data_IF_884470945554
#
_entry.id   IF_884470945554
#
_cell.length_a   1.000
_cell.length_b   1.000
_cell.length_c   1.000
_cell.angle_alpha   90.00
_cell.angle_beta   90.00
_cell.angle_gamma   90.00
#
_symmetry.space_group_name_H-M   'P 1'
#
loop_
_entity.id
_entity.type
_entity.pdbx_description
1 polymer ?
#
# COMPACT_ATOMS: atom_id res chain seq x y z
N UNK A 1 4.33 28.89 19.78
CA UNK A 1 4.26 27.28 19.85
C UNK A 1 4.63 26.93 18.26
N UNK A 2 5.26 25.81 18.27
CA UNK A 2 5.86 24.69 17.22
C UNK A 2 5.04 23.42 17.17
N UNK A 3 4.54 23.32 16.27
CA UNK A 3 3.69 21.96 15.52
C UNK A 3 4.70 21.44 14.96
N UNK A 4 4.60 20.29 15.17
CA UNK A 4 5.13 19.02 14.42
C UNK A 4 4.82 18.04 14.00
N UNK A 5 4.80 16.96 12.54
CA UNK A 5 4.16 16.25 12.89
C UNK A 5 5.25 15.56 12.05
N UNK A 6 4.90 14.35 12.00
CA UNK A 6 5.86 12.78 11.45
C UNK A 6 4.71 11.76 11.27
N UNK A 7 5.71 10.77 10.73
CA UNK A 7 4.54 9.71 9.92
C UNK A 7 5.77 8.25 10.94
N UNK A 8 5.04 7.14 10.99
CA UNK A 8 5.85 6.04 12.03
C UNK A 8 7.39 6.13 10.80
N UNK A 9 7.24 5.81 9.92
CA UNK A 9 8.23 5.48 8.80
C UNK A 9 8.70 6.90 8.38
N UNK A 10 9.81 6.77 7.67
CA UNK A 10 10.70 7.67 7.10
C UNK A 10 10.72 7.37 5.52
N UNK A 11 10.74 8.32 4.61
CA UNK A 11 10.58 8.09 2.94
C UNK A 11 11.83 6.79 2.76
N UNK A 12 12.38 7.07 3.78
CA UNK A 12 13.29 5.27 3.46
C UNK A 12 13.06 4.56 4.45
N UNK A 13 11.91 4.61 5.02
CA UNK A 13 11.11 2.83 5.55
C UNK A 13 12.05 2.77 7.01
N UNK A 14 12.71 3.78 7.64
CA UNK A 14 13.57 3.96 8.89
C UNK A 14 12.27 4.03 9.70
N UNK A 15 12.23 3.50 10.91
CA UNK A 15 11.50 4.19 12.11
C UNK A 15 11.71 5.48 12.60
N UNK A 16 10.86 6.49 12.38
CA UNK A 16 10.75 7.94 12.96
C UNK A 16 11.07 7.95 14.53
N UNK A 17 12.40 8.51 14.93
CA UNK A 17 12.24 8.54 16.12
C UNK A 17 12.75 9.86 16.64
N UNK A 18 11.88 10.62 17.55
CA UNK A 18 11.74 12.15 18.18
C UNK A 18 12.97 12.34 18.94
N UNK A 19 13.57 13.18 18.49
CA UNK A 19 15.48 13.31 19.67
C UNK A 19 14.77 13.19 21.26
N UNK A 20 15.40 12.76 21.79
CA UNK A 20 15.07 12.56 23.43
C UNK A 20 15.03 14.23 24.19
N UNK A 21 15.83 15.06 23.60
CA UNK A 21 15.80 16.58 23.96
C UNK A 21 14.29 16.93 23.55
N UNK A 22 13.81 16.55 22.80
CA UNK A 22 12.34 17.25 22.38
C UNK A 22 11.67 16.24 22.57
N UNK A 23 11.26 14.88 22.96
CA UNK A 23 10.49 14.22 24.07
C UNK A 23 9.92 14.65 25.22
N UNK A 24 11.09 15.37 25.55
CA UNK A 24 11.56 16.09 26.90
C UNK A 24 10.52 17.41 27.06
N UNK A 25 10.23 17.88 26.20
CA UNK A 25 10.04 19.77 26.27
C UNK A 25 8.65 19.58 25.75
N UNK A 26 8.20 18.45 24.77
CA UNK A 26 7.17 18.58 23.91
C UNK A 26 6.22 17.06 24.21
N UNK A 27 4.44 17.92 23.93
CA UNK A 27 3.09 17.22 24.17
C UNK A 27 3.10 16.57 23.37
N UNK A 28 3.43 14.73 22.89
CA UNK A 28 3.43 13.72 22.04
C UNK A 28 1.83 13.42 21.82
N UNK A 29 1.53 13.24 21.04
CA UNK A 29 0.03 12.96 20.24
C UNK A 29 0.56 11.58 19.49
N UNK A 30 -0.35 10.75 20.02
CA UNK A 30 0.19 9.75 18.51
C UNK A 30 -1.58 9.63 18.19
N UNK A 31 -2.15 10.36 16.84
CA UNK A 31 -3.58 9.86 16.40
C UNK A 31 -3.48 9.05 16.01
N UNK A 32 -3.15 7.61 15.98
CA UNK A 32 -3.60 6.29 15.73
C UNK A 32 -4.28 6.25 14.38
N UNK A 33 -5.03 5.73 14.17
CA UNK A 33 -5.92 5.56 12.83
C UNK A 33 -7.14 6.40 13.29
N UNK A 34 -6.76 7.51 12.25
CA UNK A 34 -7.64 8.66 12.22
C UNK A 34 -8.28 8.94 10.86
N UNK A 35 -8.45 7.20 10.42
CA UNK A 35 -9.33 7.01 9.30
C UNK A 35 -10.96 6.31 10.03
N UNK A 36 -10.83 6.13 11.35
CA UNK A 36 -11.72 4.97 11.42
C UNK A 36 -13.28 5.29 11.40
N UNK A 37 -13.94 5.70 10.76
CA UNK A 37 -15.36 5.66 11.52
C UNK A 37 -15.49 7.70 10.45
N UNK A 38 -14.11 7.39 9.57
CA UNK A 38 -14.51 8.94 8.54
C UNK A 38 -13.95 8.21 7.59
N UNK A 39 -14.32 7.11 6.69
CA UNK A 39 -13.40 6.95 6.01
C UNK A 39 -14.42 7.50 4.28
N UNK A 40 -16.08 7.74 4.62
CA UNK A 40 -16.51 8.62 3.25
C UNK A 40 -15.48 10.44 3.82
N UNK A 41 -15.43 11.02 4.30
CA UNK A 41 -14.69 11.95 4.50
C UNK A 41 -13.22 11.97 4.09
N UNK A 42 -12.41 10.99 4.23
CA UNK A 42 -11.19 10.81 3.43
C UNK A 42 -10.90 10.41 1.95
N UNK A 43 -12.35 9.60 1.99
CA UNK A 43 -12.87 9.33 0.39
C UNK A 43 -12.93 10.20 -0.60
N UNK A 44 -13.66 11.13 -0.25
CA UNK A 44 -13.85 12.38 -1.32
C UNK A 44 -12.59 13.85 -0.63
N UNK A 45 -11.99 13.72 -0.08
CA UNK A 45 -10.75 14.23 -0.14
C UNK A 45 -10.00 13.99 -0.37
N UNK A 46 -9.34 12.55 -1.06
CA UNK A 46 -8.34 12.25 -1.70
C UNK A 46 -8.92 12.86 -3.63
N UNK A 47 -9.79 12.33 -3.94
CA UNK A 47 -10.54 13.31 -5.03
C UNK A 47 -10.18 14.34 -5.14
N UNK A 48 -10.76 15.55 -4.54
CA UNK A 48 -10.71 16.69 -4.05
C UNK A 48 -9.53 16.75 -4.51
N UNK A 49 -8.84 16.77 -3.69
CA UNK A 49 -7.52 17.41 -3.47
C UNK A 49 -6.30 16.82 -4.65
N UNK A 50 -6.73 15.45 -5.63
CA UNK A 50 -6.08 15.31 -6.61
C UNK A 50 -6.55 15.71 -8.08
N UNK A 51 -8.10 16.45 -7.92
CA UNK A 51 -8.58 17.24 -8.93
C UNK A 51 -7.80 17.85 -9.78
N UNK A 52 -7.21 19.04 -9.03
CA UNK A 52 -6.34 19.84 -9.54
C UNK A 52 -4.40 19.65 -10.45
N UNK A 53 -4.55 18.08 -10.45
CA UNK A 53 -3.48 17.52 -10.61
C UNK A 53 -3.51 16.98 -11.74
N UNK A 54 -4.95 16.69 -12.54
CA UNK A 54 -4.98 16.10 -13.89
C UNK A 54 -5.08 17.20 -14.49
N UNK A 55 -4.52 17.25 -15.48
CA UNK A 55 -4.90 18.50 -16.81
C UNK A 55 -6.49 18.39 -17.26
N UNK A 56 -7.02 17.02 -17.48
CA UNK A 56 -7.95 17.33 -18.11
C UNK A 56 -9.01 17.25 -17.17
N UNK A 57 -8.69 17.94 -15.66
CA UNK A 57 -10.01 17.87 -14.70
C UNK A 57 -9.69 19.65 -14.26
N UNK A 58 -8.58 19.99 -14.69
CA UNK A 58 -8.45 22.16 -15.00
C UNK A 58 -9.72 23.02 -14.66
N UNK A 59 -11.02 22.57 -15.47
CA UNK A 59 -11.77 23.44 -15.80
C UNK A 59 -12.89 22.97 -14.66
N UNK A 60 -12.97 21.66 -14.40
CA UNK A 60 -13.25 21.37 -12.69
C UNK A 60 -12.66 22.05 -11.55
N UNK A 61 -11.46 22.28 -11.45
CA UNK A 61 -10.58 22.23 -10.37
C UNK A 61 -10.98 23.71 -10.45
N UNK A 62 -11.40 24.53 -11.33
CA UNK A 62 -11.90 25.96 -11.07
C UNK A 62 -13.19 26.53 -10.91
N UNK A 63 -14.28 25.26 -10.92
CA UNK A 63 -15.21 25.40 -10.61
C UNK A 63 -15.61 25.36 -9.20
N UNK A 64 -17.30 25.86 -9.12
CA UNK A 64 -17.51 25.70 -8.00
C UNK A 64 -17.48 24.73 -7.07
N UNK A 65 -17.30 24.53 -5.69
CA UNK A 65 -16.98 23.18 -4.70
C UNK A 65 -18.34 22.23 -4.88
N UNK A 66 -19.41 23.25 -5.42
CA UNK A 66 -20.86 22.09 -5.21
C UNK A 66 -20.47 21.62 -6.73
N UNK A 67 -20.41 22.06 -7.65
CA UNK A 67 -19.87 20.95 -9.24
C UNK A 67 -18.67 20.51 -9.04
N UNK A 68 -17.95 20.16 -8.24
CA UNK A 68 -16.69 19.17 -7.97
C UNK A 68 -17.56 18.45 -7.20
N UNK A 69 -18.34 18.44 -6.08
CA UNK A 69 -19.07 17.28 -5.72
C UNK A 69 -19.96 16.70 -6.19
N UNK A 70 -20.50 17.66 -7.31
CA UNK A 70 -22.15 16.99 -8.11
C UNK A 70 -20.98 15.80 -9.01
N UNK A 71 -19.84 16.31 -9.37
CA UNK A 71 -19.19 15.68 -10.73
C UNK A 71 -18.63 14.25 -9.98
N UNK A 72 -18.34 14.29 -8.99
CA UNK A 72 -17.85 13.03 -7.97
C UNK A 72 -18.81 12.17 -7.31
N UNK A 73 -20.31 12.81 -7.40
CA UNK A 73 -21.03 11.71 -6.73
C UNK A 73 -21.93 11.33 -8.20
N UNK A 74 -21.75 11.88 -9.01
CA UNK A 74 -22.42 11.26 -10.85
C UNK A 74 -21.32 10.13 -10.78
N UNK A 75 -20.11 10.69 -10.64
CA UNK A 75 -19.13 9.32 -11.33
C UNK A 75 -18.74 7.81 -10.01
N UNK A 76 -19.25 8.28 -8.86
CA UNK A 76 -19.83 7.14 -7.79
C UNK A 76 -20.88 6.49 -8.09
N UNK A 77 -22.21 7.31 -7.95
CA UNK A 77 -23.48 6.42 -8.44
C UNK A 77 -23.98 6.32 -9.48
N UNK A 78 -23.43 6.51 -10.66
CA UNK A 78 -23.71 6.68 -12.06
C UNK A 78 -25.23 7.48 -12.40
N UNK A 79 -25.28 8.20 -11.57
CA UNK A 79 -26.79 9.29 -11.33
C UNK A 79 -26.84 10.66 -11.97
N UNK A 80 -27.61 11.10 -12.83
CA UNK A 80 -27.61 12.18 -13.35
C UNK A 80 -28.37 12.96 -13.50
N UNK A 81 -29.19 12.53 -12.77
CA UNK A 81 -31.12 13.05 -12.63
C UNK A 81 -30.87 13.88 -11.23
N UNK A 82 -31.63 15.13 -11.53
CA UNK A 82 -31.89 16.05 -10.62
C UNK A 82 -30.60 16.68 -10.38
N UNK A 83 -29.67 16.58 -10.82
CA UNK A 83 -28.26 17.15 -10.24
C UNK A 83 -27.64 18.86 -11.16
N UNK A 84 -28.24 19.44 -10.80
CA UNK A 84 -27.67 21.16 -10.95
C UNK A 84 -26.50 21.44 -11.14
N UNK A 85 -25.99 21.84 -11.62
CA UNK A 85 -24.53 22.66 -11.93
C UNK A 85 -24.71 24.04 -12.28
N UNK A 86 -23.92 24.75 -11.15
CA UNK A 86 -24.05 25.97 -11.42
C UNK A 86 -22.90 26.68 -12.48
N UNK A 87 -22.26 25.88 -13.09
CA UNK A 87 -21.39 25.72 -14.36
C UNK A 87 -21.84 25.50 -15.10
N UNK A 88 -21.35 26.06 -16.97
CA UNK A 88 -21.89 26.09 -18.12
C UNK A 88 -20.99 24.89 -18.92
N UNK A 89 -21.31 23.33 -18.69
CA UNK A 89 -20.24 22.19 -19.01
C UNK A 89 -21.10 21.80 -19.99
N UNK A 90 -20.32 21.45 -21.15
CA UNK A 90 -21.17 20.81 -22.67
C UNK A 90 -21.21 19.08 -22.04
N UNK A 91 -22.13 18.20 -22.69
CA UNK A 91 -22.56 17.07 -22.77
C UNK A 91 -20.94 16.49 -22.96
N UNK A 92 -20.47 16.49 -23.79
CA UNK A 92 -19.19 15.87 -23.57
C UNK A 92 -17.92 15.82 -22.97
N UNK A 93 -18.22 17.53 -22.63
CA UNK A 93 -17.28 17.67 -21.10
C UNK A 93 -17.76 16.90 -19.99
N UNK A 94 -18.80 16.81 -19.75
CA UNK A 94 -19.36 16.22 -18.48
C UNK A 94 -18.71 15.11 -18.66
N UNK A 95 -19.39 14.16 -19.74
CA UNK A 95 -18.82 12.82 -20.04
C UNK A 95 -17.22 12.49 -19.76
N UNK A 96 -16.31 13.65 -20.23
CA UNK A 96 -14.74 13.13 -20.08
C UNK A 96 -14.66 13.69 -18.78
N UNK A 97 -14.81 14.50 -17.87
CA UNK A 97 -14.82 14.54 -16.44
C UNK A 97 -15.28 13.77 -16.02
N UNK A 98 -16.31 12.92 -16.08
CA UNK A 98 -17.13 11.82 -14.85
C UNK A 98 -16.23 10.64 -15.22
N UNK A 99 -15.42 10.13 -16.73
CA UNK A 99 -15.33 9.20 -16.95
C UNK A 99 -13.45 9.42 -16.16
N UNK A 100 -13.07 10.21 -16.34
CA UNK A 100 -11.72 10.65 -15.45
C UNK A 100 -11.87 10.56 -14.21
N UNK A 101 -12.51 11.45 -13.71
CA UNK A 101 -12.68 10.91 -12.20
C UNK A 101 -13.61 9.38 -11.65
N UNK A 102 -14.11 8.47 -12.79
CA UNK A 102 -14.34 7.03 -12.23
C UNK A 102 -12.47 6.44 -12.03
N UNK A 103 -11.46 6.45 -12.89
CA UNK A 103 -10.57 6.48 -13.10
C UNK A 103 -9.94 6.33 -11.74
N UNK A 104 -10.06 8.11 -11.12
CA UNK A 104 -9.62 8.33 -9.73
C UNK A 104 -10.00 7.90 -8.47
N UNK A 105 -11.29 7.34 -8.82
CA UNK A 105 -11.89 6.36 -7.76
C UNK A 105 -11.06 4.84 -7.46
N UNK A 106 -10.95 5.11 -8.69
CA UNK A 106 -10.21 3.34 -8.65
C UNK A 106 -9.04 3.20 -8.30
N UNK A 107 -8.24 4.56 -8.45
CA UNK A 107 -6.56 4.85 -7.98
C UNK A 107 -7.32 5.16 -6.62
N UNK A 108 -8.23 6.07 -6.12
CA UNK A 108 -8.30 6.02 -4.58
C UNK A 108 -8.54 4.97 -3.50
N UNK A 109 -9.27 4.21 -4.45
CA UNK A 109 -9.32 2.96 -3.66
C UNK A 109 -8.11 1.85 -3.19
N UNK A 110 -7.09 2.00 -4.31
CA UNK A 110 -6.09 1.33 -4.31
C UNK A 110 -5.26 2.00 -3.24
N UNK A 111 -5.27 3.20 -3.63
CA UNK A 111 -4.20 4.17 -2.16
C UNK A 111 -4.94 4.22 -0.71
N UNK A 112 -6.31 4.12 -0.82
CA UNK A 112 -6.84 4.15 0.74
C UNK A 112 -6.48 2.90 1.11
N UNK A 113 -6.61 1.73 0.60
CA UNK A 113 -6.16 0.49 1.07
C UNK A 113 -4.59 0.14 1.05
N UNK A 114 -3.88 0.97 0.67
CA UNK A 114 -1.95 1.03 0.91
C UNK A 114 -2.12 1.91 1.93
N UNK A 115 -2.31 2.81 2.71
CA UNK A 115 -2.55 3.81 3.53
C UNK A 115 -2.95 2.92 4.86
N UNK A 116 -4.53 1.94 5.03
CA UNK A 116 -4.81 1.27 6.00
C UNK A 116 -3.65 0.20 6.18
N UNK A 117 -3.00 -0.62 5.26
CA UNK A 117 -2.20 -1.29 6.10
C UNK A 117 -0.98 -0.85 6.12
N UNK A 118 -0.84 0.40 5.80
CA UNK A 118 0.54 0.89 6.25
C UNK A 118 0.57 1.44 8.13
N UNK A 119 -0.99 1.81 8.13
CA UNK A 119 -1.33 2.08 9.53
C UNK A 119 -0.91 1.04 10.30
N UNK A 120 -2.10 -0.08 9.86
CA UNK A 120 -1.55 -1.42 10.62
C UNK A 120 -1.00 -2.05 10.97
N UNK A 121 0.58 -1.73 9.82
CA UNK A 121 2.17 -2.54 10.04
C UNK A 121 2.59 -1.55 11.17
N UNK A 122 2.38 -0.14 10.98
CA UNK A 122 2.68 0.47 11.62
C UNK A 122 2.43 0.67 13.20
N UNK A 123 1.59 0.06 13.22
CA UNK A 123 0.87 -0.31 14.86
C UNK A 123 1.27 -1.36 15.61
N UNK A 124 1.97 -2.08 14.46
CA UNK A 124 2.59 -3.33 15.18
C UNK A 124 3.69 -3.45 15.95
N UNK A 125 3.85 -4.16 17.08
CA UNK A 125 4.84 -4.59 17.35
C UNK A 125 5.68 -5.57 16.62
N UNK A 126 6.90 -5.10 16.31
CA UNK A 126 8.45 -5.92 16.14
C UNK A 126 8.37 -7.18 16.61
N UNK A 127 7.87 -7.59 18.00
CA UNK A 127 7.94 -9.17 18.85
C UNK A 127 6.80 -9.67 18.22
N UNK A 128 5.88 -9.15 17.57
CA UNK A 128 4.55 -9.97 16.94
C UNK A 128 4.44 -10.14 15.81
N UNK A 129 5.45 -9.63 14.95
CA UNK A 129 5.18 -9.56 13.43
C UNK A 129 4.97 -10.97 13.26
N UNK A 130 4.49 -11.39 12.17
CA UNK A 130 4.24 -12.93 11.68
C UNK A 130 5.27 -12.22 9.98
N UNK A 131 5.02 -11.14 9.36
CA UNK A 131 5.70 -10.91 8.09
C UNK A 131 6.40 -9.51 8.03
N UNK A 132 7.27 -9.28 7.32
CA UNK A 132 8.05 -8.10 7.27
C UNK A 132 7.30 -6.65 7.56
N UNK A 133 7.71 -5.85 7.94
CA UNK A 133 6.78 -4.24 8.05
C UNK A 133 6.42 -4.02 6.26
N UNK A 134 5.18 -3.48 6.36
CA UNK A 134 4.95 -2.66 5.22
C UNK A 134 5.37 -1.23 5.58
N UNK A 135 5.80 -0.50 4.68
CA UNK A 135 6.50 0.54 4.73
C UNK A 135 6.00 1.80 3.55
N UNK A 136 5.41 0.92 2.49
CA UNK A 136 4.85 2.08 1.29
C UNK A 136 3.47 2.83 1.45
N UNK A 137 3.63 3.99 1.55
CA UNK A 137 2.46 5.09 1.73
C UNK A 137 1.29 4.98 1.18
N UNK A 138 0.09 5.26 1.45
CA UNK A 138 -1.39 5.87 0.71
C UNK A 138 -1.64 7.26 1.13
N UNK A 139 -0.15 8.13 0.47
CA UNK A 139 -0.57 9.27 0.87
C UNK A 139 -1.49 10.57 -0.26
N UNK A 140 -2.08 11.38 -0.20
CA UNK A 140 -2.10 12.58 -0.64
C UNK A 140 -1.53 12.65 -2.23
N UNK A 141 0.01 12.76 -1.57
CA UNK A 141 0.74 12.41 -2.53
C UNK A 141 1.39 11.83 -3.86
N UNK A 142 0.83 10.15 -3.22
CA UNK A 142 0.83 9.30 -4.36
C UNK A 142 -0.67 9.22 -5.47
N UNK A 143 -1.75 9.68 -3.96
CA UNK A 143 -2.63 10.22 -5.03
C UNK A 143 -2.74 11.04 -6.02
N UNK A 144 -2.25 12.23 -6.11
CA UNK A 144 -2.06 13.34 -7.20
C UNK A 144 -0.94 12.78 -8.34
N UNK A 145 0.64 12.15 -7.74
CA UNK A 145 1.19 11.67 -8.66
C UNK A 145 0.86 10.62 -9.75
N UNK A 146 -0.39 9.75 -9.20
CA UNK A 146 -1.03 8.73 -10.04
C UNK A 146 -2.23 9.73 -10.84
N UNK A 147 -3.02 10.72 -10.24
CA UNK A 147 -3.90 10.96 -10.90
C UNK A 147 -3.37 12.15 -12.12
N UNK A 148 -2.02 13.08 -11.75
CA UNK A 148 -1.59 13.58 -12.93
C UNK A 148 -1.45 12.88 -14.37
N UNK A 149 -1.19 11.42 -14.03
CA UNK A 149 -0.79 10.49 -15.85
C UNK A 149 -1.91 10.00 -15.64
N UNK A 150 -3.37 10.06 -15.47
CA UNK A 150 -4.54 9.39 -15.53
C UNK A 150 -4.69 10.00 -17.20
N UNK A 151 -4.92 9.41 -18.40
CA UNK A 151 -5.83 9.99 -19.15
C UNK A 151 -7.32 9.17 -19.92
N UNK A 152 -8.27 10.27 -20.21
CA UNK A 152 -9.39 9.75 -20.71
C UNK A 152 -9.64 8.58 -21.20
N UNK A 153 -8.71 8.59 -22.27
CA UNK A 153 -8.86 7.20 -22.94
C UNK A 153 -8.01 5.78 -22.26
N UNK A 154 -7.62 6.06 -21.43
CA UNK A 154 -6.46 4.81 -20.57
C UNK A 154 -8.08 3.46 -20.44
N UNK A 155 -7.51 2.09 -20.38
CA UNK A 155 -8.11 1.01 -19.93
C UNK A 155 -8.11 0.81 -18.77
N UNK A 156 -8.62 -0.12 -18.16
CA UNK A 156 -8.45 -0.62 -16.77
C UNK A 156 -7.30 -1.04 -16.66
N UNK A 157 -6.87 -1.97 -17.78
CA UNK A 157 -5.63 -2.55 -17.76
C UNK A 157 -4.37 -1.61 -17.32
N UNK A 158 -4.59 -0.66 -18.56
CA UNK A 158 -3.31 1.00 -18.16
C UNK A 158 -3.21 0.67 -16.92
N UNK A 159 -4.44 1.23 -16.60
CA UNK A 159 -4.61 2.23 -14.79
C UNK A 159 -4.14 1.10 -13.77
N UNK A 160 -3.91 0.09 -14.24
CA UNK A 160 -3.30 -0.80 -13.15
C UNK A 160 -1.83 -1.02 -13.40
N UNK A 161 -1.79 -1.13 -14.80
CA UNK A 161 -0.14 -1.15 -14.91
C UNK A 161 0.67 0.35 -14.22
N UNK A 162 -0.46 1.46 -14.64
CA UNK A 162 0.33 3.12 -13.64
C UNK A 162 0.30 2.65 -12.25
N UNK A 163 -0.59 1.98 -11.75
CA UNK A 163 -0.27 1.31 -10.00
C UNK A 163 0.57 0.78 -9.60
N UNK A 164 0.80 -0.06 -10.35
CA UNK A 164 1.87 -1.43 -10.72
C UNK A 164 3.57 -0.58 -10.18
N UNK A 165 3.57 0.16 -10.98
CA UNK A 165 4.72 0.94 -11.88
C UNK A 165 5.11 2.08 -10.67
N UNK A 166 4.18 2.62 -10.18
CA UNK A 166 3.98 3.92 -8.93
C UNK A 166 4.27 3.31 -7.98
N UNK A 167 3.76 2.20 -7.59
CA UNK A 167 4.27 1.64 -6.35
C UNK A 167 5.54 0.60 -6.31
N UNK A 168 5.97 0.15 -7.48
CA UNK A 168 7.23 -0.57 -7.54
C UNK A 168 8.41 0.25 -7.51
N UNK A 169 8.18 1.62 -8.05
CA UNK A 169 9.08 2.79 -7.72
C UNK A 169 9.63 3.21 -6.05
N UNK A 170 7.99 2.89 -5.67
CA UNK A 170 8.13 3.71 -4.42
C UNK A 170 8.89 2.54 -3.38
N UNK A 171 8.68 1.10 -3.43
CA UNK A 171 9.37 0.25 -3.14
C UNK A 171 10.69 0.20 -3.02
N UNK A 172 11.46 0.70 -4.39
CA UNK A 172 12.58 0.84 -4.53
C UNK A 172 13.29 1.94 -3.80
N UNK A 173 12.44 3.34 -3.36
CA UNK A 173 13.02 4.11 -2.39
C UNK A 173 13.35 3.65 -1.19
N UNK A 174 13.07 2.39 -0.33
CA UNK A 174 12.98 1.85 0.90
C UNK A 174 14.56 1.33 0.71
N UNK A 175 15.12 1.38 1.65
CA UNK A 175 16.49 1.07 2.59
C UNK A 175 16.48 -0.65 2.53
N UNK A 176 15.51 -0.76 2.77
CA UNK A 176 15.36 -2.34 3.25
C UNK A 176 13.98 -3.15 2.89
N UNK A 177 14.02 -4.27 2.33
CA UNK A 177 12.65 -4.81 2.41
C UNK A 177 11.79 -4.11 1.11
N UNK A 178 12.58 -3.90 -0.11
CA UNK A 178 11.67 -3.63 -1.17
C UNK A 178 11.16 -4.51 -1.82
N UNK A 179 11.33 -5.32 -1.56
CA UNK A 179 11.11 -7.01 -2.91
C UNK A 179 9.98 -7.12 -1.71
N UNK A 180 9.94 -7.82 -0.32
CA UNK A 180 8.92 -8.05 0.41
C UNK A 180 7.54 -7.00 0.48
N UNK A 181 7.91 -5.31 0.26
CA UNK A 181 7.13 -4.57 0.36
C UNK A 181 6.00 -4.69 -1.06
N UNK A 182 6.93 -4.92 -2.30
CA UNK A 182 6.14 -4.41 -3.57
C UNK A 182 5.55 -6.27 -3.79
N UNK A 183 5.68 -7.22 -3.07
CA UNK A 183 5.20 -8.17 -3.21
C UNK A 183 3.54 -8.22 -2.47
N UNK A 184 3.80 -7.69 -0.81
CA UNK A 184 2.74 -7.56 -0.31
C UNK A 184 1.37 -6.45 -0.99
N UNK A 185 2.28 -5.24 -1.29
CA UNK A 185 1.34 -4.75 -2.64
C UNK A 185 0.72 -5.23 -3.24
N UNK A 186 1.37 -6.33 -4.11
CA UNK A 186 0.64 -7.39 -4.84
C UNK A 186 -0.65 -8.10 -4.54
N UNK A 187 0.15 -8.76 -3.48
CA UNK A 187 -1.21 -9.76 -2.69
C UNK A 187 -2.61 -8.36 -2.01
N UNK A 188 -1.96 -7.71 -1.94
CA UNK A 188 -3.09 -6.65 -1.20
C UNK A 188 -4.61 -5.96 -2.39
N UNK A 189 -3.88 -5.80 -3.67
CA UNK A 189 -4.17 -5.71 -5.32
C UNK A 189 -5.10 -6.71 -5.55
N UNK A 190 -4.81 -7.89 -5.28
CA UNK A 190 -4.84 -9.71 -5.78
C UNK A 190 -4.07 -9.65 -7.72
N UNK A 191 -3.15 -9.21 -7.83
CA UNK A 191 -2.56 -9.35 -8.74
C UNK A 191 -1.03 -10.41 -8.51
N UNK A 192 -1.45 -11.01 -7.84
CA UNK A 192 0.25 -11.48 -7.58
C UNK A 192 -0.01 -13.02 -8.17
N UNK A 193 0.96 -13.32 -9.38
CA UNK A 193 1.57 -14.43 -9.49
C UNK A 193 1.87 -15.62 -8.88
N UNK A 194 1.31 -17.08 -9.38
CA UNK A 194 2.24 -18.16 -8.55
C UNK A 194 3.45 -18.22 -8.00
N UNK A 195 4.30 -17.71 -9.09
CA UNK A 195 5.72 -17.65 -8.47
C UNK A 195 6.28 -16.89 -7.30
N UNK A 196 4.88 -15.69 -7.26
CA UNK A 196 5.91 -14.45 -6.78
C UNK A 196 4.98 -15.15 -5.20
N UNK A 197 4.02 -15.72 -5.60
CA UNK A 197 3.03 -15.95 -3.70
C UNK A 197 3.96 -17.05 -3.08
N UNK A 198 4.69 -18.12 -4.32
CA UNK A 198 5.64 -18.72 -3.31
C UNK A 198 6.53 -18.05 -3.04
N UNK A 199 7.79 -16.99 -3.62
CA UNK A 199 8.37 -16.30 -3.23
C UNK A 199 8.09 -15.33 -2.18
N UNK A 200 6.97 -14.76 -2.03
CA UNK A 200 6.25 -14.16 -0.66
C UNK A 200 6.18 -15.05 0.88
N UNK A 201 5.84 -16.40 0.27
CA UNK A 201 6.02 -17.48 1.57
C UNK A 201 7.18 -17.72 1.80
N UNK A 202 8.53 -17.62 1.06
CA UNK A 202 9.61 -17.78 1.28
C UNK A 202 10.21 -16.85 2.47
N UNK A 203 10.07 -15.47 2.05
CA UNK A 203 10.42 -14.56 2.38
C UNK A 203 9.51 -14.43 3.93
N UNK A 204 8.36 -14.58 4.23
CA UNK A 204 7.47 -14.74 5.12
C UNK A 204 8.19 -16.19 6.18
N UNK A 205 8.94 -17.09 5.89
CA UNK A 205 9.03 -18.51 6.36
C UNK A 205 10.79 -17.83 6.92
N UNK A 206 11.61 -16.90 6.50
CA UNK A 206 12.87 -16.59 6.33
C UNK A 206 12.88 -15.53 7.34
N UNK A 207 12.05 -14.66 7.60
CA UNK A 207 11.51 -13.39 8.35
C UNK A 207 11.23 -14.16 9.74
N UNK A 208 10.27 -15.15 9.93
CA UNK A 208 10.01 -15.66 11.21
C UNK A 208 11.35 -16.39 11.58
N UNK A 209 11.81 -16.78 11.21
CA UNK A 209 13.55 -17.86 11.08
C UNK A 209 14.54 -16.62 12.00
N UNK A 210 14.77 -15.80 11.20
CA UNK A 210 14.99 -14.29 11.90
C UNK A 210 14.99 -13.86 13.09
N UNK A 211 13.61 -13.99 13.50
CA UNK A 211 12.77 -13.29 14.49
C UNK A 211 13.45 -13.88 16.14
N UNK A 212 12.89 -15.40 15.73
CA UNK A 212 13.27 -16.58 16.91
C UNK A 212 14.76 -16.38 17.22
N UNK A 213 15.39 -16.15 15.87
CA UNK A 213 17.01 -15.91 16.74
C UNK A 213 17.70 -14.62 17.19
N UNK A 214 16.64 -14.15 16.56
CA UNK A 214 16.98 -11.91 17.80
C UNK A 214 16.39 -12.32 18.64
N UNK A 215 15.27 -12.95 19.38
CA UNK A 215 14.41 -12.40 20.12
C UNK A 215 14.69 -13.49 21.32
N UNK A 216 16.15 -14.32 21.20
CA UNK A 216 16.22 -15.40 22.17
C UNK A 216 17.35 -14.26 22.85
N UNK A 217 17.72 -14.39 24.47
CA UNK A 217 18.71 -13.82 25.40
C UNK A 217 19.73 -15.09 24.94
N UNK A 218 20.68 -14.20 23.99
CA UNK A 218 21.72 -15.34 23.85
C UNK A 218 22.51 -15.91 25.43
N UNK A 219 22.24 -15.43 26.35
CA UNK A 219 22.94 -16.24 27.53
C UNK A 219 21.62 -16.83 28.39
N UNK A 220 20.30 -17.13 28.08
CA UNK A 220 19.66 -18.20 28.19
C UNK A 220 19.52 -19.76 27.73
N UNK A 221 20.20 -20.82 28.05
CA UNK A 221 20.21 -21.65 27.48
C UNK A 221 19.21 -22.54 26.90
N UNK A 222 17.93 -22.52 27.29
CA UNK A 222 16.64 -22.64 26.67
C UNK A 222 16.51 -22.19 25.30
N UNK A 223 16.38 -20.64 25.32
CA UNK A 223 16.72 -19.77 24.03
C UNK A 223 17.55 -19.90 23.05
N UNK A 224 18.43 -20.63 23.85
CA UNK A 224 19.71 -21.46 22.32
C UNK A 224 19.33 -22.98 22.00
N UNK A 225 18.63 -23.19 23.15
CA UNK A 225 17.98 -24.61 22.22
C UNK A 225 17.00 -24.36 21.22
N UNK A 226 16.00 -23.76 21.52
CA UNK A 226 14.92 -23.28 20.93
C UNK A 226 15.53 -22.48 19.73
N UNK A 227 16.47 -21.70 19.73
CA UNK A 227 17.32 -21.21 18.09
C UNK A 227 17.32 -22.75 17.22
N UNK A 228 18.20 -23.31 17.70
CA UNK A 228 19.01 -24.68 17.75
C UNK A 228 17.82 -25.55 17.04
N UNK A 229 16.92 -25.77 17.61
CA UNK A 229 16.10 -26.64 17.21
C UNK A 229 15.08 -26.10 15.66
N UNK A 230 14.51 -24.40 15.69
CA UNK A 230 14.66 -23.85 14.52
C UNK A 230 15.12 -23.84 12.93
N UNK A 231 16.72 -23.98 13.24
CA UNK A 231 17.47 -24.28 12.25
C UNK A 231 17.53 -25.50 12.26
N UNK A 232 17.33 -26.97 12.66
CA UNK A 232 17.44 -28.00 12.91
C UNK A 232 16.07 -27.89 11.73
N UNK A 233 14.75 -27.64 12.36
CA UNK A 233 13.26 -28.03 11.63
C UNK A 233 13.39 -27.32 10.36
N UNK A 234 13.96 -25.99 10.33
CA UNK A 234 14.52 -25.30 8.52
C UNK A 234 14.87 -25.78 7.46
N UNK A 235 16.37 -26.79 8.38
CA UNK A 235 17.10 -27.63 7.68
C UNK A 235 16.00 -29.19 6.74
N UNK A 236 15.62 -29.26 8.01
CA UNK A 236 14.73 -30.61 7.28
C UNK A 236 13.64 -29.90 6.53
N UNK A 237 12.90 -28.97 6.57
CA UNK A 237 12.19 -28.45 5.73
C UNK A 237 12.85 -28.37 4.04
N UNK A 238 14.15 -27.72 3.77
CA UNK A 238 14.74 -27.48 2.33
C UNK A 238 15.36 -28.46 2.21
N UNK A 239 15.19 -29.76 2.99
CA UNK A 239 15.81 -31.13 2.49
C UNK A 239 14.15 -31.85 2.26
N UNK A 240 13.28 -31.46 2.48
CA UNK A 240 12.15 -31.96 2.19
C UNK A 240 11.91 -31.59 0.79
N UNK A 241 11.48 -30.19 0.76
CA UNK A 241 11.64 -29.63 -0.09
C UNK A 241 12.41 -29.64 -1.31
N UNK A 242 13.43 -30.01 -1.60
CA UNK A 242 14.44 -30.76 -2.36
C UNK A 242 14.20 -32.01 -2.77
N UNK A 243 13.37 -33.35 -1.76
CA UNK A 243 13.28 -34.28 -2.57
C UNK A 243 11.83 -34.51 -2.78
N UNK A 244 10.95 -33.51 -2.66
CA UNK A 244 9.99 -33.28 -3.62
C UNK A 244 10.41 -33.07 -4.80
N UNK A 245 11.10 -31.62 -4.98
CA UNK A 245 11.86 -31.08 -6.27
C UNK A 245 12.17 -32.44 -7.17
N UNK A 246 13.46 -33.37 -6.90
CA UNK A 246 13.71 -34.08 -7.56
C UNK A 246 12.49 -35.61 -7.42
N UNK A 247 11.33 -35.61 -6.68
CA UNK A 247 10.64 -36.91 -7.13
C UNK A 247 9.88 -36.11 -8.20
N UNK A 248 9.32 -35.22 -8.61
CA UNK A 248 8.47 -34.77 -9.36
C UNK A 248 9.17 -34.58 -10.77
N UNK A 249 10.63 -34.40 -10.62
CA UNK A 249 11.07 -34.49 -11.97
C UNK A 249 11.80 -35.65 -12.66
N UNK A 250 11.59 -36.88 -11.67
CA UNK A 250 11.90 -38.43 -11.98
C UNK A 250 10.33 -38.50 -12.19
N UNK A 251 9.43 -38.29 -12.03
CA UNK A 251 7.70 -38.51 -12.74
C UNK A 251 7.62 -38.01 -13.83
N UNK A 252 8.01 -36.80 -14.29
CA UNK A 252 7.90 -36.35 -15.47
C UNK A 252 8.97 -37.14 -16.72
N UNK A 253 10.14 -38.02 -15.91
CA UNK A 253 10.93 -38.61 -17.40
C UNK A 253 10.67 -40.12 -17.27
N UNK A 254 9.39 -40.49 -16.83
CA UNK A 254 9.22 -41.81 -16.97
C UNK A 254 7.84 -41.78 -17.95
N UNK A 255 7.06 -40.91 -18.41
CA UNK A 255 5.70 -40.51 -18.97
C UNK A 255 6.06 -40.29 -20.80
N UNK A 256 7.45 -40.71 -20.90
CA UNK A 256 8.34 -40.78 -22.68
C UNK A 256 8.37 -41.61 -22.65
#
# INVERSE_FOLDING_TARGET
VVVMAGNPYTESGEKFRVPDMLTNRADTYNLGDDMKGRETAFSGSYIENAITSNPALQSLGKAAQKDIQAFIRMAETDQREGIELQGNFSANEQEELITVIKKMITLRDVVLKVNQLYIESAGQSDEFRTEPAFKMQGSYRNMNRLAEKVLPMMNEQELMDLVLDHYKGESQTLTTGAEANFLKFKQLIGVMSEEEAERWEEIKRTFGRNQYLQGGDQNDPVSRVVSQLSLFSGGLEAIQDTLKEELSKERTTTID
#
